data_IF_042257743935
#
_entry.id   IF_042257743935
#
_cell.length_a   1.000
_cell.length_b   1.000
_cell.length_c   1.000
_cell.angle_alpha   90.00
_cell.angle_beta   90.00
_cell.angle_gamma   90.00
#
_symmetry.space_group_name_H-M   'P 1'
#
loop_
_entity.id
_entity.type
_entity.pdbx_description
1 polymer ?
#
# COMPACT_ATOMS: atom_id res chain seq x y z
N UNK A 1 -35.68 -22.78 -12.48
CA UNK A 1 -35.33 -21.32 -12.70
C UNK A 1 -34.21 -20.82 -13.03
N UNK A 2 -34.44 -19.92 -14.29
CA UNK A 2 -32.65 -19.40 -14.50
C UNK A 2 -32.17 -18.34 -13.11
N UNK A 3 -31.31 -18.66 -12.91
CA UNK A 3 -30.83 -17.85 -11.73
C UNK A 3 -30.88 -16.39 -11.95
N UNK A 4 -31.00 -15.63 -12.96
CA UNK A 4 -31.37 -14.27 -13.28
C UNK A 4 -32.67 -14.11 -12.90
N UNK A 5 -33.32 -14.54 -12.25
CA UNK A 5 -34.99 -14.29 -11.70
C UNK A 5 -35.09 -13.80 -10.25
N UNK A 6 -33.93 -13.99 -9.27
CA UNK A 6 -33.81 -13.55 -7.75
C UNK A 6 -32.97 -12.13 -8.35
N UNK A 7 -33.91 -11.35 -7.09
CA UNK A 7 -33.63 -9.90 -6.97
C UNK A 7 -32.20 -9.70 -6.79
N UNK A 8 -31.78 -10.53 -5.80
CA UNK A 8 -30.52 -10.79 -4.99
C UNK A 8 -29.65 -10.47 -5.87
N UNK A 9 -29.32 -12.06 -6.73
CA UNK A 9 -28.62 -11.59 -8.02
C UNK A 9 -28.69 -11.05 -8.58
N UNK A 10 -29.83 -10.88 -9.31
CA UNK A 10 -29.86 -9.56 -10.05
C UNK A 10 -29.06 -8.19 -9.86
N UNK A 11 -29.24 -7.80 -7.71
CA UNK A 11 -28.54 -6.84 -7.38
C UNK A 11 -26.69 -7.20 -7.70
N UNK A 12 -26.79 -8.26 -7.26
CA UNK A 12 -25.01 -8.01 -7.26
C UNK A 12 -24.67 -8.18 -8.59
N UNK A 13 -24.82 -9.07 -9.59
CA UNK A 13 -24.73 -8.82 -11.09
C UNK A 13 -24.40 -7.17 -11.63
N UNK A 14 -25.46 -6.65 -11.43
CA UNK A 14 -25.51 -5.43 -11.47
C UNK A 14 -24.68 -4.41 -11.07
N UNK A 15 -24.33 -4.57 -9.54
CA UNK A 15 -23.14 -3.85 -9.20
C UNK A 15 -21.74 -4.32 -9.34
N UNK A 16 -21.67 -5.05 -9.67
CA UNK A 16 -20.64 -5.92 -10.42
C UNK A 16 -20.45 -5.11 -12.16
N UNK A 17 -20.85 -5.11 -12.64
CA UNK A 17 -21.21 -4.27 -13.90
C UNK A 17 -21.10 -2.72 -14.23
N UNK A 18 -21.80 -2.11 -13.03
CA UNK A 18 -21.87 -1.06 -12.69
C UNK A 18 -20.32 -0.45 -11.97
N UNK A 19 -19.76 -1.44 -11.22
CA UNK A 19 -17.94 -0.95 -10.79
C UNK A 19 -17.30 -1.04 -11.58
N UNK A 20 -17.09 -2.04 -12.16
CA UNK A 20 -15.92 -1.90 -13.61
C UNK A 20 -16.41 -1.18 -14.53
N UNK A 21 -17.66 -0.69 -14.87
CA UNK A 21 -17.81 0.30 -15.65
C UNK A 21 -17.37 2.09 -15.18
N UNK A 22 -17.70 1.82 -14.05
CA UNK A 22 -17.03 3.36 -13.67
C UNK A 22 -15.45 3.45 -12.94
N UNK A 23 -14.59 2.13 -12.89
CA UNK A 23 -13.47 2.18 -12.95
C UNK A 23 -12.94 2.14 -14.35
N UNK A 24 -13.58 2.21 -15.60
CA UNK A 24 -12.75 1.77 -16.84
C UNK A 24 -12.56 0.48 -17.40
N UNK A 25 -13.14 -0.95 -17.01
CA UNK A 25 -12.51 -2.21 -16.73
C UNK A 25 -13.87 -2.61 -17.96
N UNK A 26 -13.25 -3.09 -18.98
CA UNK A 26 -14.16 -4.30 -19.47
C UNK A 26 -15.07 -5.28 -18.66
N UNK A 27 -16.30 -5.32 -19.12
CA UNK A 27 -17.09 -6.30 -18.54
C UNK A 27 -16.83 -7.64 -18.42
N UNK A 28 -15.75 -7.85 -19.41
CA UNK A 28 -14.96 -9.48 -19.77
C UNK A 28 -14.24 -9.70 -18.26
N UNK A 29 -13.76 -8.90 -17.62
CA UNK A 29 -12.69 -8.69 -17.41
C UNK A 29 -12.68 -9.60 -15.74
N UNK A 30 -11.34 -10.59 -15.79
CA UNK A 30 -11.98 -12.19 -14.90
C UNK A 30 -11.83 -11.62 -14.19
N UNK A 31 -12.64 -12.59 -13.17
CA UNK A 31 -13.31 -12.24 -11.83
C UNK A 31 -12.78 -13.58 -11.30
N UNK A 32 -12.18 -12.79 -9.51
CA UNK A 32 -11.98 -13.89 -8.60
C UNK A 32 -12.73 -13.95 -7.71
N UNK A 33 -13.34 -14.88 -7.28
CA UNK A 33 -14.01 -15.03 -6.10
C UNK A 33 -13.13 -15.59 -5.15
N UNK A 34 -13.19 -14.52 -4.04
CA UNK A 34 -12.92 -15.44 -2.14
C UNK A 34 -13.32 -16.66 -1.80
N UNK A 35 -13.34 -17.72 -2.04
CA UNK A 35 -14.10 -18.48 -2.06
C UNK A 35 -14.22 -19.86 -0.46
N UNK A 36 -14.77 -18.96 0.34
CA UNK A 36 -14.51 -19.91 1.98
C UNK A 36 -15.57 -21.37 1.69
N UNK A 37 -16.17 -21.47 1.14
CA UNK A 37 -17.58 -22.24 1.11
C UNK A 37 -18.69 -22.08 1.91
N UNK A 38 -18.73 -21.06 3.03
CA UNK A 38 -19.77 -20.22 3.39
C UNK A 38 -20.57 -19.91 2.44
N UNK A 39 -22.10 -19.93 3.24
CA UNK A 39 -23.05 -19.20 2.62
C UNK A 39 -22.96 -17.98 1.70
N UNK A 40 -21.64 -16.58 2.14
CA UNK A 40 -21.56 -15.50 1.60
C UNK A 40 -20.96 -16.00 0.24
N UNK A 41 -20.16 -16.61 0.60
CA UNK A 41 -18.76 -16.97 -0.49
C UNK A 41 -19.96 -17.71 -1.61
N UNK A 42 -20.65 -18.58 -1.29
CA UNK A 42 -21.59 -19.94 -2.02
C UNK A 42 -22.23 -18.49 -2.82
N UNK A 43 -23.19 -17.96 -2.26
CA UNK A 43 -24.32 -16.87 -3.24
C UNK A 43 -23.47 -16.26 -4.15
N UNK A 44 -22.07 -15.74 -3.94
CA UNK A 44 -21.55 -14.41 -4.73
C UNK A 44 -20.95 -15.72 -5.76
N UNK A 45 -20.54 -16.15 -5.86
CA UNK A 45 -20.62 -17.48 -6.57
C UNK A 45 -21.24 -17.78 -7.67
N UNK A 46 -22.44 -17.83 -7.11
CA UNK A 46 -23.61 -18.02 -7.94
C UNK A 46 -24.23 -16.45 -8.98
N UNK A 47 -24.20 -15.69 -7.93
CA UNK A 47 -23.91 -14.19 -8.56
C UNK A 47 -22.65 -14.34 -10.04
N UNK A 48 -21.87 -14.68 -9.64
CA UNK A 48 -21.10 -14.55 -10.43
C UNK A 48 -20.62 -15.49 -11.51
N UNK A 49 -21.35 -16.52 -11.47
CA UNK A 49 -21.95 -17.60 -12.54
C UNK A 49 -22.86 -16.96 -13.28
N UNK A 50 -24.09 -16.33 -12.89
CA UNK A 50 -25.06 -15.61 -13.39
C UNK A 50 -24.27 -14.36 -14.55
N UNK A 51 -23.23 -14.09 -13.33
CA UNK A 51 -22.84 -12.37 -14.53
C UNK A 51 -22.12 -13.32 -15.80
N UNK A 52 -21.45 -14.32 -15.23
CA UNK A 52 -20.32 -14.90 -16.70
C UNK A 52 -21.35 -15.28 -17.93
N UNK A 53 -23.11 -15.68 -17.69
CA UNK A 53 -23.95 -16.26 -18.62
C UNK A 53 -23.93 -14.85 -19.54
N UNK A 54 -24.15 -13.45 -18.91
CA UNK A 54 -24.33 -12.27 -19.58
C UNK A 54 -22.66 -11.84 -20.05
N UNK A 55 -22.13 -12.06 -19.47
CA UNK A 55 -21.10 -11.21 -20.23
C UNK A 55 -19.22 -11.64 -20.58
N UNK A 56 -19.59 -12.87 -20.63
CA UNK A 56 -18.63 -13.86 -20.82
C UNK A 56 -17.10 -13.88 -20.47
N UNK A 57 -17.69 -13.70 -19.09
CA UNK A 57 -16.34 -13.52 -17.99
C UNK A 57 -15.58 -14.53 -17.55
N UNK A 58 -14.42 -14.55 -17.59
CA UNK A 58 -13.58 -15.64 -16.98
C UNK A 58 -14.03 -15.76 -15.20
N UNK A 59 -14.07 -16.61 -14.82
CA UNK A 59 -14.31 -17.11 -13.18
C UNK A 59 -13.54 -18.12 -12.68
N UNK A 60 -12.78 -17.47 -11.83
CA UNK A 60 -11.42 -18.11 -10.85
C UNK A 60 -11.95 -18.48 -9.57
N UNK A 61 -12.60 -19.38 -8.09
CA UNK A 61 -12.45 -18.96 -7.51
C UNK A 61 -11.30 -19.36 -6.49
N UNK A 62 -10.41 -19.05 -4.99
CA UNK A 62 -9.63 -19.44 -4.73
C UNK A 62 -10.12 -19.15 -3.44
N UNK A 63 -9.75 -20.71 -3.20
CA UNK A 63 -9.65 -21.20 -1.29
C UNK A 63 -8.89 -21.06 -0.78
N UNK A 64 -8.12 -20.21 0.40
CA UNK A 64 -7.37 -20.26 1.31
C UNK A 64 -7.75 -20.85 2.31
N UNK A 65 -6.80 -22.31 2.17
CA UNK A 65 -6.81 -23.14 3.57
C UNK A 65 -5.66 -23.18 4.89
N UNK A 66 -6.29 -22.48 6.13
CA UNK A 66 -5.33 -22.10 7.13
C UNK A 66 -4.58 -22.94 7.68
N UNK A 67 -5.08 -24.62 7.84
CA UNK A 67 -4.54 -25.22 8.60
C UNK A 67 -5.09 -25.36 10.28
N UNK A 68 -6.15 -24.39 10.66
CA UNK A 68 -6.35 -24.26 11.91
C UNK A 68 -7.77 -24.45 12.42
N UNK A 69 -8.94 -25.73 11.72
CA UNK A 69 -9.76 -26.12 11.76
C UNK A 69 -9.60 -27.93 11.11
N UNK A 70 -9.94 -28.98 12.07
CA UNK A 70 -9.82 -30.16 11.65
C UNK A 70 -10.39 -30.50 10.32
N UNK A 71 -11.48 -29.86 10.13
CA UNK A 71 -12.65 -30.19 9.00
C UNK A 71 -12.37 -29.41 7.61
N UNK A 72 -10.96 -28.48 7.63
CA UNK A 72 -10.40 -27.38 6.62
C UNK A 72 -10.39 -28.25 5.31
N UNK A 73 -9.57 -29.45 5.48
CA UNK A 73 -9.64 -30.43 4.14
C UNK A 73 -10.71 -30.82 3.74
N UNK A 74 -12.07 -30.71 4.22
CA UNK A 74 -13.06 -31.27 4.11
C UNK A 74 -13.83 -30.31 3.42
N UNK A 75 -13.85 -29.15 3.98
CA UNK A 75 -14.29 -27.53 3.38
C UNK A 75 -13.27 -27.29 1.84
N UNK A 76 -12.17 -27.70 1.78
CA UNK A 76 -11.46 -27.43 0.32
C UNK A 76 -12.09 -28.61 -0.93
N UNK A 77 -12.25 -29.52 -0.40
CA UNK A 77 -12.76 -30.53 -0.99
C UNK A 77 -14.39 -30.34 -1.56
N UNK A 78 -15.19 -29.64 -0.57
CA UNK A 78 -16.45 -29.33 -1.23
C UNK A 78 -16.49 -27.97 -1.69
N UNK A 79 -15.75 -27.25 -1.57
CA UNK A 79 -15.15 -25.85 -2.39
C UNK A 79 -15.03 -26.36 -4.21
N UNK A 80 -13.52 -27.55 -4.33
CA UNK A 80 -13.58 -27.67 -5.29
C UNK A 80 -14.04 -28.35 -6.21
N UNK A 81 -15.27 -29.55 -5.54
CA UNK A 81 -16.57 -30.04 -5.73
C UNK A 81 -17.59 -29.07 -6.62
N UNK A 82 -17.79 -28.37 -6.15
CA UNK A 82 -18.76 -27.02 -6.69
C UNK A 82 -18.32 -26.55 -7.65
N UNK A 83 -17.16 -26.18 -7.56
CA UNK A 83 -16.67 -25.28 -8.26
C UNK A 83 -16.27 -26.30 -9.71
N UNK A 84 -16.16 -27.64 -9.74
CA UNK A 84 -16.09 -28.33 -10.84
C UNK A 84 -17.46 -28.56 -11.50
N UNK A 85 -18.40 -28.78 -10.64
CA UNK A 85 -19.57 -28.48 -11.46
C UNK A 85 -20.53 -27.59 -12.10
N UNK A 86 -19.56 -26.26 -11.54
CA UNK A 86 -20.04 -25.43 -12.15
C UNK A 86 -19.40 -24.81 -13.88
N UNK A 87 -18.37 -25.49 -13.76
CA UNK A 87 -17.27 -24.99 -14.43
C UNK A 87 -16.86 -23.81 -14.37
N UNK A 88 -16.21 -23.97 -13.00
CA UNK A 88 -15.19 -22.77 -12.47
C UNK A 88 -13.57 -22.96 -12.28
N UNK A 89 -12.88 -22.43 -12.34
CA UNK A 89 -11.69 -22.73 -12.29
C UNK A 89 -11.30 -22.24 -10.67
N UNK A 90 -11.02 -23.75 -10.06
CA UNK A 90 -10.65 -23.62 -8.60
C UNK A 90 -8.97 -23.41 -8.24
N UNK A 91 -8.86 -22.31 -7.61
CA UNK A 91 -7.50 -22.44 -6.90
C UNK A 91 -7.29 -22.94 -5.49
N UNK A 92 -6.51 -23.69 -4.96
CA UNK A 92 -6.07 -24.09 -3.24
C UNK A 92 -5.07 -23.82 -3.04
N UNK A 93 -4.95 -22.47 -2.12
CA UNK A 93 -4.07 -22.32 -1.37
C UNK A 93 -4.03 -22.44 0.17
N UNK A 94 -2.71 -23.61 0.11
CA UNK A 94 -1.99 -24.17 1.83
C UNK A 94 -1.38 -22.75 2.26
N UNK A 95 -1.37 -22.55 3.13
CA UNK A 95 -0.99 -21.14 3.88
C UNK A 95 -0.89 -21.48 5.61
N UNK A 96 0.75 -21.61 5.58
CA UNK A 96 0.91 -21.28 7.25
C UNK A 96 0.71 -20.21 8.26
N UNK A 97 0.19 -19.91 9.17
CA UNK A 97 0.12 -18.97 9.90
C UNK A 97 0.68 -19.11 11.16
N UNK A 98 1.93 -18.12 11.52
CA UNK A 98 2.88 -18.07 12.49
C UNK A 98 2.15 -17.90 13.67
N UNK A 99 1.63 -19.09 14.46
CA UNK A 99 0.90 -18.97 15.72
C UNK A 99 1.89 -18.44 17.01
N UNK A 100 3.21 -18.11 16.68
CA UNK A 100 4.10 -17.82 17.60
C UNK A 100 4.35 -16.33 17.86
N UNK A 101 4.05 -15.47 17.29
CA UNK A 101 4.10 -13.94 17.34
C UNK A 101 3.19 -13.01 18.11
N UNK A 102 3.49 -12.18 18.59
CA UNK A 102 2.71 -11.37 19.76
C UNK A 102 1.66 -10.70 18.93
N UNK A 103 1.51 -11.59 17.64
CA UNK A 103 0.58 -10.39 16.53
C UNK A 103 -1.18 -11.19 17.05
N UNK A 104 -2.52 -10.65 16.78
CA UNK A 104 -3.53 -11.53 16.40
C UNK A 104 -3.03 -12.56 15.92
N UNK A 105 -3.30 -14.01 16.05
CA UNK A 105 -3.50 -14.85 14.82
C UNK A 105 -4.76 -14.43 13.82
N UNK A 106 -5.79 -13.66 14.05
CA UNK A 106 -6.66 -13.35 13.29
C UNK A 106 -6.27 -12.49 12.30
N UNK A 107 -5.34 -11.06 12.53
CA UNK A 107 -4.60 -10.59 11.95
C UNK A 107 -3.45 -11.37 11.01
N UNK A 108 -2.60 -12.31 11.45
CA UNK A 108 -1.31 -12.43 10.38
C UNK A 108 -2.51 -13.79 9.60
N UNK A 109 -3.83 -14.50 9.89
CA UNK A 109 -4.21 -15.31 8.79
C UNK A 109 -5.07 -14.37 7.64
N UNK A 110 -6.04 -12.76 8.03
CA UNK A 110 -6.38 -12.31 7.03
C UNK A 110 -5.25 -11.46 6.50
N UNK A 111 -3.93 -11.62 6.63
CA UNK A 111 -2.94 -11.07 6.03
C UNK A 111 -2.45 -11.80 4.81
N UNK A 112 -2.26 -13.37 5.49
CA UNK A 112 -1.28 -14.12 4.37
C UNK A 112 -2.78 -14.44 3.55
N UNK A 113 -4.29 -14.64 3.80
CA UNK A 113 -5.37 -15.00 2.69
C UNK A 113 -5.15 -13.57 1.79
N UNK A 114 -4.93 -12.17 2.01
CA UNK A 114 -5.27 -11.14 1.10
C UNK A 114 -3.95 -11.83 0.09
N UNK A 115 -2.69 -11.98 0.95
CA UNK A 115 -1.60 -12.08 -0.22
C UNK A 115 -1.89 -13.05 -0.91
N UNK A 116 -2.74 -14.35 -0.60
CA UNK A 116 -2.53 -15.51 -1.85
C UNK A 116 -3.87 -14.97 -2.79
N UNK A 117 -5.19 -14.19 -2.28
CA UNK A 117 -5.89 -14.03 -3.05
C UNK A 117 -5.36 -13.01 -4.34
N UNK A 118 -4.48 -12.07 -4.04
CA UNK A 118 -3.73 -10.62 -4.51
C UNK A 118 -2.97 -11.86 -6.14
N UNK A 119 -2.55 -12.77 -5.08
CA UNK A 119 -1.14 -13.14 -6.37
C UNK A 119 -2.18 -13.88 -7.53
N UNK A 120 -2.66 -14.50 -7.12
CA UNK A 120 -4.32 -14.70 -7.93
C UNK A 120 -4.10 -13.68 -9.09
N UNK A 121 -4.55 -12.76 -8.54
CA UNK A 121 -5.66 -11.56 -9.50
C UNK A 121 -4.30 -11.05 -10.48
N UNK A 122 -3.42 -10.99 -9.57
CA UNK A 122 -1.90 -9.84 -10.15
C UNK A 122 -1.54 -11.19 -11.77
N UNK A 123 -1.71 -12.53 -11.71
CA UNK A 123 -1.41 -13.46 -12.15
C UNK A 123 -1.98 -13.30 -13.42
N UNK A 124 -3.41 -13.77 -13.11
CA UNK A 124 -4.32 -13.90 -14.26
C UNK A 124 -5.20 -12.07 -14.59
N UNK A 125 -4.51 -11.25 -14.06
CA UNK A 125 -5.03 -9.70 -14.75
C UNK A 125 -6.66 -9.45 -14.26
N UNK A 126 -7.37 -10.28 -12.84
CA UNK A 126 -8.23 -10.50 -12.75
C UNK A 126 -8.73 -8.96 -11.65
N UNK A 127 -9.85 -9.04 -10.94
CA UNK A 127 -10.47 -8.67 -9.62
C UNK A 127 -10.89 -9.60 -8.69
N UNK A 128 -10.85 -8.90 -7.62
CA UNK A 128 -10.71 -9.27 -6.67
C UNK A 128 -12.51 -9.54 -6.24
N UNK A 129 -13.42 -10.20 -5.80
CA UNK A 129 -14.69 -10.38 -5.67
C UNK A 129 -14.50 -10.80 -3.49
N UNK A 130 -15.38 -10.81 -2.49
CA UNK A 130 -15.50 -10.48 -1.49
C UNK A 130 -16.79 -10.91 -1.28
N UNK A 131 -17.41 -12.00 -0.65
CA UNK A 131 -18.73 -11.71 -0.34
C UNK A 131 -19.21 -11.31 1.43
N UNK A 132 -18.79 -9.98 1.33
CA UNK A 132 -18.86 -9.18 2.41
C UNK A 132 -19.96 -7.94 2.70
N UNK A 133 -20.88 -8.09 3.43
CA UNK A 133 -22.75 -7.50 3.36
C UNK A 133 -22.75 -6.57 4.51
N UNK A 134 -23.90 -6.54 4.41
CA UNK A 134 -24.13 -5.22 5.68
C UNK A 134 -23.84 -5.15 7.07
N UNK A 135 -24.26 -6.25 7.53
CA UNK A 135 -23.60 -6.90 9.11
C UNK A 135 -21.87 -6.36 9.33
N UNK A 136 -21.70 -6.98 8.12
CA UNK A 136 -19.79 -6.58 8.35
C UNK A 136 -19.33 -5.46 8.09
N UNK A 137 -20.27 -4.98 7.92
CA UNK A 137 -19.98 -2.79 7.25
C UNK A 137 -19.84 -2.45 9.09
N UNK A 138 -21.44 -3.38 9.46
CA UNK A 138 -21.62 -2.71 11.13
C UNK A 138 -20.48 -2.71 12.08
N UNK A 139 -19.67 -4.07 12.40
CA UNK A 139 -18.87 -4.86 12.63
C UNK A 139 -17.34 -4.27 12.31
N UNK A 140 -17.33 -3.56 11.20
CA UNK A 140 -16.11 -2.66 10.60
C UNK A 140 -16.02 -1.49 11.43
N UNK A 141 -16.92 -0.57 11.14
CA UNK A 141 -17.64 0.67 12.15
C UNK A 141 -17.44 0.37 13.53
N UNK A 142 -18.20 -0.25 14.37
CA UNK A 142 -17.87 -0.53 15.94
C UNK A 142 -16.29 -0.75 16.19
N UNK A 143 -15.94 -1.62 15.53
CA UNK A 143 -14.81 -1.98 15.84
C UNK A 143 -13.67 -0.46 15.35
N UNK A 144 -13.63 0.39 14.59
CA UNK A 144 -13.04 1.77 14.31
C UNK A 144 -13.29 2.60 15.01
N UNK A 145 -14.70 2.89 15.84
CA UNK A 145 -14.95 3.71 17.25
C UNK A 145 -14.38 2.67 18.20
N UNK A 146 -14.41 2.08 18.41
CA UNK A 146 -13.53 1.04 19.43
C UNK A 146 -11.81 1.62 19.73
N UNK A 147 -11.36 1.72 18.67
CA UNK A 147 -9.92 2.00 17.90
C UNK A 147 -10.00 3.50 18.30
N UNK A 148 -11.15 4.55 18.44
CA UNK A 148 -10.76 5.98 18.06
C UNK A 148 -10.77 6.87 16.78
N UNK A 149 -11.15 5.73 15.48
CA UNK A 149 -10.43 6.19 14.26
C UNK A 149 -11.61 7.32 14.15
N UNK A 150 -10.72 7.95 13.37
CA UNK A 150 -11.45 9.45 12.58
C UNK A 150 -12.74 9.30 11.60
N UNK A 151 -12.68 10.05 10.76
CA UNK A 151 -14.09 9.75 9.41
C UNK A 151 -13.49 8.88 8.39
N UNK A 152 -12.50 8.95 8.00
CA UNK A 152 -11.24 7.80 7.13
C UNK A 152 -11.41 6.25 7.58
N UNK A 153 -12.11 6.46 9.07
CA UNK A 153 -11.79 4.75 9.79
C UNK A 153 -13.36 4.37 9.82
N UNK A 154 -13.96 5.54 9.97
CA UNK A 154 -15.67 5.47 9.81
C UNK A 154 -16.30 5.17 8.58
N UNK A 155 -15.57 5.45 7.56
CA UNK A 155 -16.04 5.10 6.34
C UNK A 155 -15.83 3.74 6.05
N UNK A 156 -15.70 2.70 7.04
CA UNK A 156 -15.79 1.45 6.81
C UNK A 156 -15.19 0.74 5.81
N UNK A 157 -15.59 -0.34 5.32
CA UNK A 157 -15.50 -1.17 3.68
C UNK A 157 -16.02 -0.17 2.63
N UNK A 158 -15.27 0.35 1.81
CA UNK A 158 -15.52 0.97 0.37
C UNK A 158 -15.95 -0.66 -0.48
N UNK A 159 -17.22 -0.50 -0.94
CA UNK A 159 -17.42 -1.37 -2.11
C UNK A 159 -16.61 -1.65 -3.16
N UNK A 160 -15.84 -0.64 -3.79
CA UNK A 160 -15.04 -0.31 -4.71
C UNK A 160 -13.65 -0.08 -3.83
N UNK A 161 -12.45 -0.63 -3.69
CA UNK A 161 -11.21 -0.30 -3.50
C UNK A 161 -9.70 -1.17 -3.98
N UNK A 162 -8.52 -0.30 -4.46
CA UNK A 162 -7.92 -0.16 -4.55
C UNK A 162 -6.43 -0.78 -3.49
N UNK A 163 -5.60 -2.04 -3.71
CA UNK A 163 -4.59 -3.07 -3.02
C UNK A 163 -3.65 -2.66 -3.93
N UNK A 164 -2.57 -2.09 -3.87
CA UNK A 164 -1.49 -2.17 -4.62
C UNK A 164 -2.48 -1.32 -6.42
N UNK A 165 -1.97 -2.51 -7.24
CA UNK A 165 -2.71 -2.31 -8.71
C UNK A 165 -3.95 -3.49 -8.75
N UNK A 166 -4.55 -4.46 -7.58
CA UNK A 166 -5.59 -5.04 -8.10
C UNK A 166 -6.71 -4.31 -7.36
N UNK A 167 -8.03 -4.53 -7.73
CA UNK A 167 -9.20 -3.97 -7.77
C UNK A 167 -9.53 -5.20 -6.86
N UNK A 168 -10.59 -4.25 -5.67
CA UNK A 168 -10.93 -5.45 -4.62
C UNK A 168 -12.45 -4.62 -5.01
N UNK A 169 -13.57 -5.47 -4.98
CA UNK A 169 -15.03 -5.48 -5.28
C UNK A 169 -15.92 -6.45 -4.14
N UNK A 170 -16.89 -5.19 -3.26
CA UNK A 170 -17.88 -6.03 -2.65
C UNK A 170 -19.22 -5.87 -2.89
N UNK A 171 -19.66 -6.74 -3.98
CA UNK A 171 -21.03 -6.11 -4.53
C UNK A 171 -22.04 -6.45 -3.78
N UNK A 172 -21.83 -7.41 -2.57
CA UNK A 172 -23.13 -7.91 -1.37
C UNK A 172 -22.91 -6.34 -0.52
N UNK A 173 -22.20 -5.77 -0.48
CA UNK A 173 -21.99 -4.70 0.64
C UNK A 173 -22.98 -3.94 1.46
N UNK A 174 -24.54 -4.12 0.59
CA UNK A 174 -25.34 -3.01 0.98
C UNK A 174 -26.59 -3.98 1.01
N UNK A 175 -26.55 -5.75 1.10
CA UNK A 175 -27.46 -7.15 0.92
C UNK A 175 -27.17 -6.58 2.60
N UNK A 176 -28.69 -7.33 3.39
CA UNK A 176 -28.79 -7.78 4.68
C UNK A 176 -28.59 -9.69 4.43
N UNK A 177 -27.57 -9.76 5.57
CA UNK A 177 -27.50 -11.40 5.92
C UNK A 177 -28.61 -12.58 5.56
N UNK A 178 -29.83 -11.88 6.01
CA UNK A 178 -30.93 -12.54 5.73
C UNK A 178 -31.41 -12.73 4.63
N UNK A 179 -31.05 -11.56 3.76
CA UNK A 179 -31.51 -11.68 1.65
C UNK A 179 -30.70 -12.73 1.24
N UNK A 180 -29.01 -12.98 1.83
CA UNK A 180 -28.49 -13.98 1.57
C UNK A 180 -28.88 -15.30 1.81
N UNK A 181 -28.88 -15.61 2.48
CA UNK A 181 -29.24 -17.00 3.47
C UNK A 181 -30.72 -16.82 2.82
N UNK A 182 -31.91 -16.37 2.57
CA UNK A 182 -32.73 -16.87 1.89
C UNK A 182 -32.73 -17.02 0.97
N UNK A 183 -32.16 -16.68 -0.20
CA UNK A 183 -31.73 -16.80 -1.11
C UNK A 183 -31.22 -17.92 -1.57
N UNK A 184 -30.00 -18.54 -0.50
CA UNK A 184 -29.31 -19.67 -0.54
C UNK A 184 -29.84 -20.84 -0.13
N UNK A 185 -31.16 -20.49 0.84
CA UNK A 185 -32.02 -21.74 1.49
C UNK A 185 -33.35 -21.89 -0.10
N UNK A 186 -33.65 -20.83 -1.32
CA UNK A 186 -34.63 -21.30 -1.68
C UNK A 186 -33.96 -21.67 -2.95
N UNK A 187 -32.78 -21.61 -3.39
CA UNK A 187 -31.81 -22.50 -4.31
C UNK A 187 -31.71 -23.51 -3.39
N UNK A 188 -31.74 -24.03 -2.43
CA UNK A 188 -31.36 -25.27 -2.12
C UNK A 188 -29.80 -25.43 -2.04
N UNK A 189 -28.57 -23.93 -1.83
CA UNK A 189 -27.12 -24.11 -2.31
C UNK A 189 -26.84 -24.95 -1.09
N UNK A 190 -25.59 -25.57 -1.13
CA UNK A 190 -24.67 -26.49 -0.16
C UNK A 190 -23.85 -25.45 0.03
N UNK A 191 -23.66 -25.25 1.22
CA UNK A 191 -22.40 -24.80 1.91
C UNK A 191 -21.62 -25.34 3.09
N UNK A 192 -20.67 -24.79 3.50
CA UNK A 192 -20.08 -25.66 4.94
C UNK A 192 -20.48 -24.29 6.13
N UNK A 193 -20.26 -24.77 7.22
CA UNK A 193 -20.34 -23.83 8.87
C UNK A 193 -19.08 -23.90 9.56
N UNK A 194 -18.36 -23.00 9.31
CA UNK A 194 -17.24 -22.68 9.93
C UNK A 194 -17.33 -22.43 11.40
N UNK A 195 -16.80 -23.67 12.41
CA UNK A 195 -17.11 -23.66 14.03
C UNK A 195 -16.50 -22.63 14.42
N UNK A 196 -15.31 -21.80 14.04
CA UNK A 196 -14.44 -21.04 14.79
C UNK A 196 -15.25 -19.86 15.04
N UNK A 197 -16.53 -19.54 13.52
CA UNK A 197 -17.42 -18.60 13.77
C UNK A 197 -18.33 -18.39 14.96
N UNK A 198 -18.17 -19.41 15.79
CA UNK A 198 -19.17 -19.37 17.58
C UNK A 198 -18.13 -18.71 18.45
N UNK A 199 -16.21 -18.54 18.57
CA UNK A 199 -15.80 -18.24 19.31
C UNK A 199 -15.77 -16.95 19.47
N UNK A 200 -16.71 -16.42 20.70
CA UNK A 200 -16.52 -14.87 21.17
C UNK A 200 -15.20 -14.23 21.79
N UNK A 201 -13.92 -15.17 21.53
CA UNK A 201 -12.64 -14.58 22.18
C UNK A 201 -12.40 -13.73 21.26
N UNK A 202 -12.71 -13.34 19.98
CA UNK A 202 -12.28 -12.76 19.10
C UNK A 202 -13.37 -11.36 19.06
N UNK A 203 -13.12 -10.15 18.96
CA UNK A 203 -13.90 -9.21 18.57
C UNK A 203 -14.71 -8.95 17.98
N UNK A 204 -14.39 -9.73 16.70
CA UNK A 204 -15.50 -9.52 15.58
C UNK A 204 -16.43 -10.39 15.71
N UNK A 205 -16.05 -11.26 16.29
CA UNK A 205 -17.33 -12.44 16.57
C UNK A 205 -17.95 -12.10 17.60
N UNK A 206 -17.78 -11.60 18.81
CA UNK A 206 -18.36 -11.40 19.66
C UNK A 206 -19.56 -10.44 19.40
N UNK A 207 -18.98 -9.26 18.54
CA UNK A 207 -19.81 -8.23 17.61
C UNK A 207 -20.78 -8.71 16.92
N UNK A 208 -20.64 -10.14 16.47
CA UNK A 208 -21.81 -10.35 15.34
C UNK A 208 -22.57 -11.85 15.67
N UNK A 209 -22.16 -12.07 16.97
CA UNK A 209 -22.94 -13.31 18.01
C UNK A 209 -23.62 -12.63 18.71
N UNK A 210 -23.34 -11.35 19.93
CA UNK A 210 -23.85 -11.03 20.82
C UNK A 210 -24.16 -9.93 20.68
N UNK A 211 -23.52 -8.52 20.04
CA UNK A 211 -23.66 -7.03 20.17
C UNK A 211 -24.89 -6.90 18.91
N UNK A 212 -24.68 -7.59 17.96
CA UNK A 212 -25.32 -6.66 16.34
C UNK A 212 -26.91 -7.39 16.19
N UNK A 213 -27.10 -8.54 16.97
CA UNK A 213 -28.12 -9.15 17.13
C UNK A 213 -29.49 -8.13 18.06
N UNK A 214 -28.84 -8.16 19.13
CA UNK A 214 -29.87 -6.94 19.73
C UNK A 214 -29.43 -5.68 19.73
N UNK A 215 -29.12 -5.10 18.85
CA UNK A 215 -28.93 -3.80 18.43
C UNK A 215 -30.13 -4.01 16.88
N UNK A 216 -30.35 -4.74 16.25
CA UNK A 216 -30.78 -4.71 14.90
C UNK A 216 -32.36 -5.49 15.80
N UNK A 217 -32.24 -6.12 16.63
CA UNK A 217 -33.56 -6.29 17.31
C UNK A 217 -34.17 -5.22 17.65
N UNK A 218 -33.36 -4.18 18.39
CA UNK A 218 -33.58 -2.67 19.03
C UNK A 218 -34.23 -2.11 17.64
N UNK A 219 -33.26 -1.65 16.71
CA UNK A 219 -33.09 -1.03 15.56
C UNK A 219 -32.79 -2.01 14.25
N UNK A 220 -34.31 -2.58 13.51
CA UNK A 220 -34.44 -2.90 12.60
C UNK A 220 -33.58 -2.20 11.67
N UNK A 221 -33.28 -1.26 11.29
CA UNK A 221 -32.78 -0.34 9.94
C UNK A 221 -31.21 -0.35 10.21
N UNK A 222 -30.37 -0.68 11.15
CA UNK A 222 -29.41 -0.28 11.69
C UNK A 222 -28.53 -0.26 10.35
N UNK A 223 -28.41 -1.39 9.96
CA UNK A 223 -27.38 -1.43 8.36
C UNK A 223 -27.68 -0.37 7.46
N UNK A 224 -28.97 -0.18 7.32
CA UNK A 224 -29.03 1.06 5.93
C UNK A 224 -28.38 2.34 6.87
N UNK A 225 -28.83 2.42 8.30
CA UNK A 225 -27.75 4.01 9.19
C UNK A 225 -26.36 4.28 8.94
N UNK A 226 -26.39 2.73 9.67
CA UNK A 226 -24.79 2.72 9.59
C UNK A 226 -24.06 2.84 8.23
N UNK A 227 -24.38 2.08 7.27
CA UNK A 227 -24.21 1.96 5.60
C UNK A 227 -24.17 3.56 5.08
N UNK A 228 -24.76 4.24 5.35
CA UNK A 228 -25.14 5.94 4.74
C UNK A 228 -24.54 6.70 5.53
N UNK A 229 -23.90 6.30 6.99
CA UNK A 229 -22.90 7.15 8.08
C UNK A 229 -21.62 7.15 7.38
N UNK A 230 -21.48 5.67 7.19
CA UNK A 230 -20.12 4.87 6.16
C UNK A 230 -19.71 6.15 5.21
N UNK A 231 -21.10 5.63 4.09
CA UNK A 231 -20.45 6.40 3.12
C UNK A 231 -20.08 7.85 2.79
N UNK A 232 -21.08 8.72 3.96
CA UNK A 232 -20.91 9.97 4.06
C UNK A 232 -19.47 10.45 4.69
N UNK A 233 -19.09 9.33 5.47
CA UNK A 233 -17.91 9.23 5.92
C UNK A 233 -16.38 9.19 4.96
N UNK A 234 -17.14 8.76 4.43
CA UNK A 234 -16.29 8.02 2.94
C UNK A 234 -15.80 9.26 1.69
N UNK A 235 -16.70 9.91 1.52
CA UNK A 235 -17.18 10.77 0.52
C UNK A 235 -16.49 12.40 1.23
N UNK A 236 -16.64 12.28 2.57
CA UNK A 236 -16.17 13.82 3.00
C UNK A 236 -14.14 13.74 3.18
N UNK A 237 -14.07 12.06 3.12
CA UNK A 237 -12.58 11.69 3.75
C UNK A 237 -12.41 12.15 2.02
N UNK A 238 -12.58 11.65 1.06
CA UNK A 238 -12.64 11.68 -0.47
C UNK A 238 -12.01 13.15 -0.87
N UNK A 239 -13.02 14.08 -0.65
CA UNK A 239 -12.61 15.57 -0.73
C UNK A 239 -11.47 15.71 0.02
N UNK A 240 -11.60 15.58 1.34
CA UNK A 240 -10.65 16.16 2.51
C UNK A 240 -8.93 15.80 1.72
N UNK A 241 -9.21 14.28 1.14
CA UNK A 241 -7.56 13.85 0.46
C UNK A 241 -7.28 14.55 -0.53
N UNK A 242 -8.69 14.85 -1.92
CA UNK A 242 -8.13 15.65 -3.03
C UNK A 242 -7.38 16.94 -2.50
N UNK A 243 -8.01 17.66 -1.24
CA UNK A 243 -7.50 18.86 -1.02
C UNK A 243 -6.12 19.08 -0.45
N UNK A 244 -5.93 17.85 0.31
CA UNK A 244 -4.54 17.69 1.20
C UNK A 244 -3.97 17.35 0.18
N UNK A 245 -4.16 16.16 -0.81
CA UNK A 245 -2.76 16.19 -2.16
C UNK A 245 -2.36 17.71 -2.91
N UNK A 246 -3.36 18.92 -3.13
CA UNK A 246 -2.96 19.82 -3.85
C UNK A 246 -2.10 20.60 -2.77
N UNK A 247 -2.10 20.84 -1.57
CA UNK A 247 -1.46 21.53 -0.28
C UNK A 247 -0.03 20.49 -0.22
N UNK A 248 -0.34 18.63 -0.62
CA UNK A 248 0.99 18.39 -0.22
C UNK A 248 2.12 18.59 -1.76
N UNK A 249 1.51 18.64 -3.14
CA UNK A 249 2.36 19.54 -3.84
C UNK A 249 2.63 20.14 -3.91
N UNK A 250 1.58 22.00 -3.29
CA UNK A 250 2.87 22.76 -3.36
C UNK A 250 3.99 22.70 -2.05
N UNK A 251 3.59 22.14 -0.88
CA UNK A 251 4.81 21.65 -0.38
C UNK A 251 6.02 20.99 -0.61
N UNK A 252 5.73 19.84 -1.17
CA UNK A 252 6.78 19.16 -2.04
C UNK A 252 7.83 19.83 -2.58
N UNK A 253 9.23 18.97 -2.36
CA UNK A 253 10.66 19.52 -2.97
C UNK A 253 10.36 18.03 -4.12
N UNK A 254 11.42 18.27 -5.25
CA UNK A 254 11.56 17.12 -6.09
C UNK A 254 11.99 16.03 -5.70
N UNK A 255 12.11 15.96 -4.37
CA UNK A 255 12.86 14.85 -3.90
C UNK A 255 11.76 14.23 -2.93
N UNK A 256 10.77 14.51 -2.65
CA UNK A 256 9.74 14.49 -1.63
C UNK A 256 10.30 15.21 -0.68
N UNK A 257 10.69 15.76 -0.17
CA UNK A 257 10.96 16.64 1.13
C UNK A 257 9.93 17.62 0.87
N UNK A 258 9.46 17.73 2.40
CA UNK A 258 8.86 19.08 2.71
C UNK A 258 9.28 20.33 2.56
N UNK A 259 8.73 21.29 2.24
CA UNK A 259 8.66 22.63 2.37
C UNK A 259 8.71 23.02 3.74
N UNK A 260 9.47 23.19 5.32
CA UNK A 260 8.82 23.57 6.26
C UNK A 260 8.14 24.47 6.30
N UNK A 261 8.48 25.86 5.95
CA UNK A 261 8.09 27.69 5.55
C UNK A 261 6.40 27.01 5.15
N UNK A 262 6.19 26.46 3.96
CA UNK A 262 5.22 26.16 2.82
C UNK A 262 4.37 25.98 3.95
N UNK A 263 4.36 24.57 4.60
CA UNK A 263 4.00 24.03 5.66
C UNK A 263 3.55 24.37 6.61
N UNK A 264 4.21 24.80 7.14
CA UNK A 264 4.04 25.94 8.60
C UNK A 264 2.61 27.46 8.05
N UNK A 265 3.12 28.15 6.93
CA UNK A 265 2.10 28.45 6.90
C UNK A 265 0.05 28.06 6.41
N UNK A 266 0.38 26.60 6.13
CA UNK A 266 -1.18 26.06 6.12
C UNK A 266 -2.15 26.31 8.03
N UNK A 267 -2.87 25.93 8.31
CA UNK A 267 -3.64 26.00 9.29
C UNK A 267 -3.24 24.41 9.65
N UNK A 268 -3.48 24.57 11.04
CA UNK A 268 -3.06 22.86 11.66
C UNK A 268 -3.57 21.63 11.03
N UNK A 269 -5.22 21.63 11.12
CA UNK A 269 -5.61 20.94 10.70
C UNK A 269 -5.00 20.57 9.20
N UNK A 270 -4.80 21.12 7.81
CA UNK A 270 -4.12 21.42 6.74
C UNK A 270 -2.96 20.90 7.02
N UNK A 271 -1.87 21.25 8.60
CA UNK A 271 -0.87 20.31 8.39
C UNK A 271 -0.74 19.07 8.70
N UNK A 272 -1.82 18.50 9.37
CA UNK A 272 -1.76 17.24 9.77
C UNK A 272 -2.11 16.34 8.53
N UNK A 273 -2.49 16.56 7.53
CA UNK A 273 -3.29 16.13 6.72
C UNK A 273 -2.41 16.31 5.71
N UNK A 274 -1.37 17.16 5.62
CA UNK A 274 -0.85 17.44 4.48
C UNK A 274 0.55 16.32 4.97
N UNK A 275 0.80 16.31 5.70
CA UNK A 275 1.96 14.67 6.85
C UNK A 275 1.05 13.44 6.57
N UNK A 276 0.22 13.46 6.37
CA UNK A 276 -0.62 11.99 6.04
C UNK A 276 -0.42 11.90 5.07
N UNK A 277 -0.76 12.87 3.63
CA UNK A 277 -0.52 12.85 2.64
C UNK A 277 1.17 12.29 1.71
N UNK A 278 1.82 12.94 2.59
CA UNK A 278 3.42 12.96 2.80
C UNK A 278 3.75 11.41 2.81
N UNK A 279 3.53 11.08 4.27
CA UNK A 279 3.48 9.87 4.41
C UNK A 279 3.18 8.40 3.69
N UNK A 280 2.10 8.96 2.68
CA UNK A 280 1.40 7.80 1.72
C UNK A 280 2.32 7.76 0.48
N UNK A 281 2.77 9.14 0.03
CA UNK A 281 4.00 9.30 -1.13
C UNK A 281 5.19 8.71 -0.95
N UNK A 282 5.27 8.93 0.39
CA UNK A 282 6.60 7.43 0.80
C UNK A 282 6.08 6.07 0.65
N UNK A 283 4.93 5.44 0.45
CA UNK A 283 4.70 4.11 0.58
C UNK A 283 4.29 3.60 2.10
N UNK A 284 4.14 4.99 3.06
CA UNK A 284 4.21 4.61 4.58
C UNK A 284 2.94 4.63 4.91
N UNK A 285 2.85 3.72 6.28
CA UNK A 285 1.50 4.38 6.98
C UNK A 285 1.16 5.29 7.72
N UNK A 286 -0.08 6.21 7.32
CA UNK A 286 -0.62 7.37 7.87
C UNK A 286 0.15 7.64 9.75
N UNK A 287 0.90 8.39 10.27
CA UNK A 287 1.42 8.51 11.20
C UNK A 287 0.25 8.38 12.09
N UNK A 288 0.00 8.11 13.54
CA UNK A 288 -1.08 8.22 14.90
C UNK A 288 -1.24 10.00 15.00
N UNK A 289 -2.07 10.51 15.66
CA UNK A 289 -1.87 11.97 16.23
C UNK A 289 -0.90 12.21 16.73
N UNK A 290 -0.58 11.51 17.33
CA UNK A 290 0.43 11.89 19.10
C UNK A 290 1.90 12.09 17.42
N UNK A 291 2.33 11.19 16.70
CA UNK A 291 3.66 11.22 15.99
C UNK A 291 2.92 12.36 14.73
N UNK A 292 1.78 12.71 14.11
CA UNK A 292 1.48 13.75 13.70
C UNK A 292 2.10 15.43 14.67
N UNK A 293 1.88 15.34 15.57
CA UNK A 293 1.76 16.28 16.45
C UNK A 293 3.09 16.33 16.87
N UNK A 294 3.93 15.44 17.17
CA UNK A 294 5.35 15.51 17.16
C UNK A 294 6.58 16.01 16.02
N UNK A 295 6.04 15.23 15.12
CA UNK A 295 6.51 16.06 13.43
C UNK A 295 5.81 17.51 13.42
N UNK A 296 4.80 17.87 13.72
CA UNK A 296 4.68 19.79 13.82
C UNK A 296 4.98 20.51 14.44
N UNK A 297 5.59 19.65 15.92
CA UNK A 297 6.25 20.48 16.79
C UNK A 297 7.40 20.89 16.24
N UNK A 298 7.93 20.29 15.63
CA UNK A 298 9.67 20.18 14.97
C UNK A 298 9.65 21.33 13.78
N UNK A 299 8.44 21.46 13.51
CA UNK A 299 8.41 22.91 12.81
C UNK A 299 8.45 24.24 13.58
N UNK A 300 8.54 23.95 14.55
CA UNK A 300 8.83 25.56 15.73
C UNK A 300 10.04 25.47 16.63
N UNK A 301 11.11 24.30 16.19
CA UNK A 301 12.77 24.22 16.76
C UNK A 301 13.36 25.38 16.24
N UNK A 302 14.41 25.87 17.11
CA UNK A 302 15.42 26.59 16.76
C UNK A 302 15.91 26.69 15.14
N UNK A 303 16.57 27.22 14.45
CA UNK A 303 16.78 27.46 13.14
C UNK A 303 18.07 25.95 13.14
N UNK A 304 18.87 26.25 14.24
CA UNK A 304 19.96 25.25 14.12
C UNK A 304 19.87 24.14 15.13
N UNK A 305 18.44 23.97 15.21
CA UNK A 305 18.36 22.26 15.96
C UNK A 305 17.81 21.65 14.57
N UNK A 306 18.30 20.04 14.44
CA UNK A 306 17.79 18.98 14.04
C UNK A 306 16.64 18.47 14.99
N UNK A 307 16.17 18.48 14.79
CA UNK A 307 14.80 17.37 15.67
C UNK A 307 14.46 16.23 14.75
N UNK A 308 14.17 15.11 15.20
CA UNK A 308 14.16 14.38 14.82
C UNK A 308 12.89 13.50 15.60
N UNK A 309 12.26 12.81 14.70
CA UNK A 309 11.25 11.55 15.37
C UNK A 309 11.41 10.11 14.66
N UNK A 310 10.68 9.07 15.67
CA UNK A 310 11.42 7.78 14.98
C UNK A 310 10.28 7.61 14.77
N UNK A 311 10.41 6.77 13.50
CA UNK A 311 9.54 5.75 13.36
C UNK A 311 9.73 4.22 12.85
N UNK A 312 8.83 3.36 12.85
CA UNK A 312 8.96 2.02 12.87
C UNK A 312 10.04 1.97 11.41
N UNK A 313 9.58 2.13 10.48
CA UNK A 313 10.94 1.81 9.40
C UNK A 313 11.54 3.19 8.64
N UNK A 314 11.73 3.86 10.06
CA UNK A 314 12.26 5.00 9.17
C UNK A 314 12.42 6.45 10.43
N UNK A 315 12.76 7.75 10.04
CA UNK A 315 12.46 8.78 11.06
C UNK A 315 12.35 10.14 10.21
N UNK A 316 11.80 10.67 10.61
CA UNK A 316 11.41 12.54 10.13
C UNK A 316 12.70 13.17 10.57
N UNK A 317 13.28 14.09 9.91
CA UNK A 317 14.58 14.79 10.67
C UNK A 317 14.02 16.28 9.61
N UNK A 318 13.97 17.15 10.82
CA UNK A 318 13.90 18.76 10.06
C UNK A 318 15.36 19.06 10.08
N UNK A 319 15.97 18.95 8.72
CA UNK A 319 17.08 20.34 8.12
C UNK A 319 16.87 21.25 7.82
N UNK A 320 17.61 22.34 7.36
CA UNK A 320 17.51 23.78 6.87
C UNK A 320 15.77 23.86 6.71
N UNK A 321 14.88 23.86 7.65
CA UNK A 321 13.85 24.56 7.89
C UNK A 321 13.01 23.40 6.82
N UNK A 322 13.52 22.34 6.12
CA UNK A 322 12.68 21.21 5.46
C UNK A 322 12.84 19.88 6.77
N UNK A 323 11.45 19.38 5.89
CA UNK A 323 11.46 17.98 6.48
C UNK A 323 11.64 16.91 5.68
N UNK A 324 12.34 15.96 6.15
CA UNK A 324 13.35 14.78 5.44
C UNK A 324 12.51 13.14 5.62
N UNK A 325 12.37 12.68 5.37
CA UNK A 325 11.94 11.21 5.81
C UNK A 325 13.14 9.80 5.10
N UNK A 326 13.99 9.87 6.35
CA UNK A 326 15.37 9.29 6.28
C UNK A 326 14.64 7.33 6.54
N UNK A 327 14.53 6.61 5.42
CA UNK A 327 14.65 5.25 6.22
C UNK A 327 15.78 4.50 6.65
N UNK A 328 15.65 3.73 7.42
CA UNK A 328 16.17 2.94 8.15
C UNK A 328 17.41 1.97 7.00
N UNK A 329 18.42 2.36 7.07
CA UNK A 329 19.06 1.96 5.83
C UNK A 329 19.13 0.14 5.84
N UNK A 330 18.97 -0.78 5.48
CA UNK A 330 19.54 -2.05 5.73
C UNK A 330 20.33 -2.20 4.72
N UNK A 331 21.02 -1.73 3.69
CA UNK A 331 22.02 -1.90 2.78
C UNK A 331 23.33 -1.11 3.28
N UNK A 332 24.15 -1.75 3.20
CA UNK A 332 25.34 -1.47 3.45
C UNK A 332 25.86 -0.48 2.41
N UNK A 333 26.29 0.89 2.47
CA UNK A 333 27.05 1.45 1.62
C UNK A 333 29.07 1.12 1.55
N UNK A 334 28.79 0.55 0.48
CA UNK A 334 30.18 0.22 -0.22
C UNK A 334 31.10 1.22 -0.19
N UNK A 335 32.51 0.94 0.14
CA UNK A 335 33.37 2.08 0.19
C UNK A 335 33.97 1.96 -1.12
N UNK A 336 34.37 1.27 -1.78
CA UNK A 336 34.62 1.31 -3.20
C UNK A 336 33.77 0.19 -4.21
N UNK A 337 33.63 0.40 -5.21
CA UNK A 337 33.12 -0.06 -6.24
C UNK A 337 33.84 0.38 -7.44
N UNK A 338 34.11 -0.96 -8.02
CA UNK A 338 34.59 -1.08 -9.85
C UNK A 338 33.48 -0.82 -10.44
N UNK A 339 33.12 0.07 -11.24
CA UNK A 339 32.36 0.15 -12.07
C UNK A 339 32.50 -0.12 -13.65
N UNK A 340 31.92 -0.89 -14.49
CA UNK A 340 32.10 -1.51 -15.64
C UNK A 340 31.18 0.09 -16.41
N UNK A 341 32.51 0.59 -17.50
CA UNK A 341 31.53 1.33 -18.22
C UNK A 341 30.34 1.77 -19.02
N UNK A 342 29.60 2.21 -19.73
CA UNK A 342 28.46 1.70 -20.66
C UNK A 342 27.16 1.03 -19.68
N UNK A 343 27.46 0.62 -18.07
CA UNK A 343 26.04 -0.49 -17.62
C UNK A 343 25.77 0.67 -16.97
N UNK A 344 24.33 0.56 -16.63
CA UNK A 344 23.84 0.77 -15.44
C UNK A 344 23.83 0.34 -14.30
N UNK A 345 24.30 0.87 -13.30
CA UNK A 345 24.53 0.16 -12.30
C UNK A 345 23.74 0.44 -10.78
N UNK A 346 22.73 0.02 -10.27
CA UNK A 346 22.27 0.41 -9.35
C UNK A 346 23.02 0.56 -7.92
N UNK A 347 22.44 1.82 -7.62
CA UNK A 347 22.99 2.42 -6.49
C UNK A 347 21.94 2.39 -4.86
N UNK A 348 21.35 1.51 -4.25
CA UNK A 348 20.34 1.08 -3.50
C UNK A 348 20.60 2.30 -2.25
N UNK A 349 21.60 2.71 -1.93
CA UNK A 349 21.52 3.94 -0.80
C UNK A 349 20.98 4.91 -1.09
N UNK A 350 20.95 4.71 -2.54
CA UNK A 350 20.27 6.42 -3.28
C UNK A 350 19.14 6.51 -4.02
N UNK A 351 18.73 5.15 -4.11
CA UNK A 351 17.35 4.53 -4.87
C UNK A 351 17.59 5.41 -5.97
N UNK A 352 18.32 4.72 -6.69
CA UNK A 352 18.75 5.16 -8.29
C UNK A 352 20.06 4.14 -8.51
N UNK A 353 19.84 4.42 -10.32
CA UNK A 353 20.89 3.93 -11.32
C UNK A 353 21.72 5.26 -11.99
N UNK A 354 23.34 4.50 -11.48
CA UNK A 354 23.91 5.34 -12.20
C UNK A 354 24.65 4.96 -13.76
N UNK A 355 24.51 5.64 -14.60
CA UNK A 355 25.66 5.20 -16.13
C UNK A 355 26.76 6.58 -16.37
N UNK A 356 28.01 5.80 -16.48
CA UNK A 356 28.80 6.36 -16.95
C UNK A 356 29.70 6.13 -18.44
N UNK A 357 29.17 7.02 -19.02
CA UNK A 357 29.34 6.52 -20.82
C UNK A 357 30.98 7.41 -20.89
N UNK A 358 31.92 6.47 -21.20
CA UNK A 358 33.26 7.22 -21.46
C UNK A 358 33.59 6.70 -23.20
N UNK A 359 33.03 7.32 -23.39
CA UNK A 359 33.48 7.25 -25.35
C UNK A 359 34.55 6.66 -25.78
N UNK A 360 35.99 7.38 -25.11
CA UNK A 360 36.91 6.82 -25.70
C UNK A 360 37.87 6.31 -24.70
N UNK A 361 37.04 5.63 -23.73
CA UNK A 361 38.33 4.68 -22.61
C UNK A 361 39.21 4.22 -23.64
N UNK A 362 40.39 4.13 -22.72
CA UNK A 362 41.07 3.11 -23.40
C UNK A 362 40.73 1.39 -22.36
N UNK A 363 41.74 0.53 -22.82
CA UNK A 363 41.42 -0.74 -22.41
C UNK A 363 41.55 -0.54 -21.14
N UNK A 364 42.47 0.13 -20.30
CA UNK A 364 43.35 0.06 -19.26
C UNK A 364 42.44 1.27 -17.91
N UNK A 365 41.67 1.98 -18.53
CA UNK A 365 41.09 3.10 -18.08
C UNK A 365 39.93 2.09 -16.98
N UNK A 366 40.86 2.08 -15.20
CA UNK A 366 39.52 2.11 -14.30
C UNK A 366 38.63 3.34 -13.73
N UNK A 367 37.41 2.32 -13.72
CA UNK A 367 36.58 3.47 -13.18
C UNK A 367 35.86 3.06 -12.02
N UNK A 368 35.93 3.53 -10.95
CA UNK A 368 35.73 3.22 -9.60
C UNK A 368 34.60 4.13 -8.90
N UNK A 369 33.89 3.74 -8.11
CA UNK A 369 32.76 4.70 -6.74
C UNK A 369 33.83 4.52 -5.68
N UNK A 370 33.70 5.47 -4.79
CA UNK A 370 34.34 5.97 -3.73
C UNK A 370 33.41 6.17 -2.48
N UNK A 371 32.61 6.13 -1.73
CA UNK A 371 31.96 6.84 -0.83
C UNK A 371 32.60 7.24 0.89
N UNK A 372 32.02 7.65 1.90
CA UNK A 372 33.20 7.78 2.77
C UNK A 372 33.85 9.40 2.54
N UNK A 373 34.54 9.91 1.53
CA UNK A 373 35.38 10.60 0.85
C UNK A 373 35.42 11.55 1.47
N UNK A 374 35.14 11.90 2.58
CA UNK A 374 35.33 13.64 3.07
C UNK A 374 36.31 14.13 3.08
N UNK A 375 37.40 13.45 3.02
CA UNK A 375 38.71 14.20 3.63
C UNK A 375 39.59 14.69 2.05
N UNK A 376 38.78 13.84 0.81
CA UNK A 376 39.01 14.32 -0.71
C UNK A 376 39.29 15.34 -1.02
N UNK A 377 40.17 16.15 -1.40
CA UNK A 377 40.44 17.49 -1.92
C UNK A 377 39.70 17.60 -3.14
N UNK A 378 38.70 18.54 -3.27
CA UNK A 378 38.06 18.27 -4.93
C UNK A 378 37.75 20.11 -5.12
N UNK A 379 37.66 20.37 -6.48
CA UNK A 379 37.29 21.55 -7.44
C UNK A 379 36.21 21.75 -7.68
N UNK A 380 35.07 21.74 -7.82
CA UNK A 380 33.70 21.63 -8.48
C UNK A 380 34.19 22.34 -9.96
N UNK A 381 33.64 22.03 -10.86
CA UNK A 381 33.50 23.05 -12.51
C UNK A 381 33.20 24.56 -11.80
N UNK A 382 32.40 24.64 -11.32
CA UNK A 382 32.20 26.30 -11.18
C UNK A 382 32.40 26.92 -10.05
N UNK A 383 33.71 26.25 -9.32
CA UNK A 383 34.83 26.82 -8.14
C UNK A 383 35.33 27.52 -8.58
N UNK A 384 36.00 28.72 -7.54
CA UNK A 384 37.25 29.06 -8.21
C UNK A 384 38.93 28.57 -7.22
N UNK A 385 38.00 27.74 -5.91
CA UNK A 385 38.81 27.01 -4.87
C UNK A 385 38.72 25.65 -4.78
N UNK A 386 39.87 24.99 -4.69
CA UNK A 386 39.60 23.99 -4.23
C UNK A 386 39.90 23.67 -2.82
N UNK A 387 38.80 22.77 -1.75
CA UNK A 387 38.35 22.73 -0.15
C UNK A 387 38.40 21.14 -0.43
N UNK A 388 38.86 20.76 1.05
CA UNK A 388 37.89 19.18 1.33
C UNK A 388 36.46 19.14 1.40
N UNK A 389 35.91 17.94 0.99
CA UNK A 389 34.33 17.77 0.13
C UNK A 389 33.85 17.44 1.11
N UNK A 390 34.36 17.81 2.77
CA UNK A 390 33.58 17.75 4.12
C UNK A 390 32.66 19.49 4.20
N UNK A 391 33.88 20.63 3.48
CA UNK A 391 33.41 21.68 3.42
C UNK A 391 32.36 22.15 2.20
N UNK A 392 32.93 21.70 1.40
CA UNK A 392 31.71 21.08 0.17
C UNK A 392 30.17 21.15 0.78
N UNK A 393 30.10 20.41 1.52
CA UNK A 393 28.95 19.60 1.99
C UNK A 393 28.08 20.64 2.78
N UNK A 394 28.65 21.57 3.49
CA UNK A 394 28.26 22.48 4.38
C UNK A 394 27.80 23.80 3.07
N UNK A 395 28.64 23.60 2.32
CA UNK A 395 28.30 24.86 1.14
C UNK A 395 26.69 24.23 0.45
N UNK A 396 27.03 23.32 0.49
CA UNK A 396 25.70 22.93 -0.55
C UNK A 396 24.75 22.01 0.26
N UNK A 397 24.54 22.64 1.94
CA UNK A 397 23.71 21.97 2.83
C UNK A 397 23.29 20.64 2.84
N UNK A 398 24.08 19.79 2.10
CA UNK A 398 23.80 18.22 2.31
C UNK A 398 23.89 17.91 3.54
N UNK A 399 22.80 17.33 3.83
CA UNK A 399 22.55 16.54 5.16
C UNK A 399 23.37 15.87 6.08
N UNK A 400 23.43 15.29 7.08
CA UNK A 400 24.96 14.94 7.99
C UNK A 400 24.52 13.05 7.52
N UNK A 401 23.49 12.56 7.46
CA UNK A 401 22.94 11.40 7.41
C UNK A 401 23.58 10.97 6.02
N UNK A 402 23.41 11.95 4.57
CA UNK A 402 23.67 11.41 3.39
C UNK A 402 25.14 11.60 3.27
N UNK A 403 26.18 12.53 4.07
CA UNK A 403 27.81 12.61 3.81
C UNK A 403 28.67 11.50 3.39
N UNK A 404 27.98 10.62 4.25
CA UNK A 404 29.09 9.08 3.82
C UNK A 404 28.57 8.40 2.76
N UNK A 405 27.36 8.45 1.94
CA UNK A 405 26.50 7.84 0.88
C UNK A 405 26.90 8.59 -0.21
N UNK A 406 27.50 9.86 -0.29
CA UNK A 406 27.87 10.42 -1.21
C UNK A 406 28.91 9.92 -2.22
N UNK A 407 28.53 9.48 -3.59
CA UNK A 407 29.42 8.87 -4.20
C UNK A 407 30.22 9.97 -4.86
N UNK A 408 31.84 9.84 -4.83
CA UNK A 408 32.88 9.92 -6.00
C UNK A 408 33.17 8.81 -6.86
N UNK A 409 33.30 9.43 -8.23
CA UNK A 409 33.10 8.82 -9.20
C UNK A 409 34.92 9.18 -9.83
N UNK A 410 35.57 8.14 -9.52
CA UNK A 410 37.16 8.13 -10.11
C UNK A 410 37.12 7.42 -11.29
N UNK A 411 38.24 7.88 -12.19
CA UNK A 411 39.46 7.48 -12.85
C UNK A 411 40.83 7.34 -13.20
N UNK A 412 41.54 6.36 -13.12
CA UNK A 412 42.51 6.43 -12.90
C UNK A 412 42.70 6.62 -11.49
N UNK A 413 41.89 6.38 -10.37
CA UNK A 413 42.13 7.04 -9.00
C UNK A 413 42.16 8.61 -8.83
N UNK A 414 41.35 9.19 -10.35
CA UNK A 414 41.35 10.65 -9.97
C UNK A 414 40.04 10.86 -9.69
N UNK A 415 39.38 11.90 -9.37
CA UNK A 415 38.29 12.24 -8.72
C UNK A 415 37.69 12.98 -10.05
N UNK A 416 37.06 12.61 -10.45
CA UNK A 416 36.14 13.25 -12.13
C UNK A 416 34.59 14.01 -11.73
N UNK A 417 33.87 13.75 -10.68
CA UNK A 417 32.28 14.08 -10.41
C UNK A 417 32.00 13.61 -9.10
N UNK A 418 30.93 13.61 -8.77
CA UNK A 418 30.33 13.26 -7.32
C UNK A 418 28.94 13.60 -7.50
N UNK A 419 27.89 12.56 -6.81
CA UNK A 419 26.41 12.37 -6.92
C UNK A 419 26.23 13.33 -5.81
N UNK A 420 25.67 14.87 -5.65
CA UNK A 420 25.00 14.93 -4.59
C UNK A 420 23.34 15.63 -4.97
N UNK A 421 23.03 15.24 -4.05
CA UNK A 421 21.30 14.83 -4.02
C UNK A 421 20.68 15.05 -5.46
N UNK A 422 21.32 13.20 -6.09
CA UNK A 422 20.75 13.13 -7.30
C UNK A 422 21.07 13.95 -8.76
N UNK A 423 22.17 15.08 -8.34
CA UNK A 423 22.51 15.78 -9.72
C UNK A 423 24.14 15.35 -9.44
N UNK A 424 24.80 15.28 -10.79
CA UNK A 424 26.06 15.30 -11.32
C UNK A 424 26.90 16.64 -11.31
N UNK A 425 27.43 17.14 -9.95
CA UNK A 425 28.49 17.66 -9.82
C UNK A 425 30.32 17.55 -10.17
N UNK A 426 30.55 17.74 -11.41
CA UNK A 426 31.71 17.45 -12.23
C UNK A 426 32.69 18.37 -11.62
N UNK A 427 34.16 17.94 -11.27
CA UNK A 427 35.45 18.61 -10.81
C UNK A 427 36.36 19.04 -11.58
N UNK A 428 37.43 19.51 -11.71
CA UNK A 428 38.22 20.01 -12.52
C UNK A 428 39.80 19.84 -11.86
N UNK A 429 40.76 19.28 -13.06
CA UNK A 429 40.54 19.50 -14.42
C UNK A 429 39.03 18.58 -15.09
N UNK A 430 38.37 18.95 -15.65
CA UNK A 430 37.42 18.09 -16.67
C UNK A 430 37.96 17.38 -16.68
N UNK A 431 37.30 16.02 -17.24
CA UNK A 431 37.94 15.10 -17.61
C UNK A 431 37.33 15.08 -19.18
N UNK A 432 37.88 14.97 -20.49
CA UNK A 432 37.53 14.64 -21.85
C UNK A 432 36.61 13.70 -21.78
N UNK A 433 35.53 13.94 -22.62
CA UNK A 433 34.31 13.41 -22.92
C UNK A 433 33.91 12.01 -21.62
N UNK A 434 33.70 12.51 -20.75
CA UNK A 434 33.27 11.73 -19.73
C UNK A 434 31.28 12.31 -19.79
N UNK A 435 30.26 11.48 -20.24
CA UNK A 435 29.03 11.59 -19.61
C UNK A 435 28.69 10.84 -18.59
N UNK A 436 27.82 11.24 -17.21
CA UNK A 436 27.68 10.51 -16.35
C UNK A 436 25.68 11.09 -15.80
N UNK A 437 25.45 10.08 -16.31
CA UNK A 437 23.75 10.23 -16.00
C UNK A 437 23.36 9.67 -14.32
N UNK A 438 22.29 10.05 -13.98
CA UNK A 438 21.80 9.41 -12.56
C UNK A 438 20.36 9.41 -12.39
N UNK A 439 19.58 8.68 -12.51
CA UNK A 439 18.33 8.53 -12.47
C UNK A 439 17.98 8.22 -11.03
N UNK A 440 16.66 8.08 -10.52
CA UNK A 440 16.20 7.95 -9.73
C UNK A 440 15.07 6.93 -10.15
N UNK A 441 14.97 5.64 -9.12
CA UNK A 441 14.18 4.68 -9.08
C UNK A 441 12.74 5.05 -9.10
#
# INVERSE_FOLDING_TARGET
VTPLQSPTIEHIVNRIATSLTDVKLPLQTPLVVAYSGGVDSTVLLQAVIAYREQFDSPIHAVHVHHGLSENAEQWAKHCELQCRLEDVAFHLYRVDVDTGSRKSLEAEARKVRYNALLEVCDQIGGVLLLGQHAEDQIETVLLQLKRGAGPQGLAGMGEVQYRGDTLIMRPMLALEKAEIVAYAEEEMLQWVEDESNQQNSFDRNFLRNEIIPHLLARWPKLTKTVGRSAELCAEQSALVSDSAQKYFEDCKRSDLRLNGPKLAALSLPWQAMVIRAWFRAQGELSPSKAQTDQVLAMLKAKHDATPEVNFKWGRVIRFDQDLYWVVNVTHEVPQNLKLVPNQNIALPWLRGHIRIAVPKAREEDTVSLQTNARNLKVKPENANVSKLLKEWFKVWRVPRWERNGVPAILINDEPVALIVEGRCVYLQPKAPDIEITFSLD
#
